data_IF_078627811786
#
_entry.id   IF_078627811786
#
_cell.length_a   1.000
_cell.length_b   1.000
_cell.length_c   1.000
_cell.angle_alpha   90.00
_cell.angle_beta   90.00
_cell.angle_gamma   90.00
#
_symmetry.space_group_name_H-M   'P 1'
#
loop_
_entity.id
_entity.type
_entity.pdbx_description
1 polymer ?
#
# COMPACT_ATOMS: atom_id res chain seq x y z
N UNK A 1 1.39 2.94 -7.95
CA UNK A 1 0.26 2.33 -8.03
C UNK A 1 -0.69 2.47 -8.00
N UNK A 2 -1.95 2.51 -6.96
CA UNK A 2 -3.07 3.10 -6.06
C UNK A 2 -3.76 3.54 -7.58
N UNK A 3 -3.19 4.61 -7.98
CA UNK A 3 -4.28 5.55 -8.63
C UNK A 3 -4.76 4.44 -10.32
N UNK A 4 -3.33 3.83 -10.80
CA UNK A 4 -3.83 2.71 -11.82
C UNK A 4 -4.89 1.19 -11.38
N UNK A 5 -4.93 0.85 -10.17
CA UNK A 5 -5.66 -0.15 -9.37
C UNK A 5 -6.94 0.46 -9.46
N UNK A 6 -7.46 1.94 -9.50
CA UNK A 6 -8.81 2.39 -8.86
C UNK A 6 -9.57 2.80 -10.37
N UNK A 7 -8.47 3.17 -11.18
CA UNK A 7 -9.24 3.29 -12.50
C UNK A 7 -9.29 2.19 -13.44
N UNK A 8 -8.88 1.55 -13.39
CA UNK A 8 -9.22 -0.07 -14.00
C UNK A 8 -10.13 -1.06 -13.17
N UNK A 9 -10.29 -0.50 -11.98
CA UNK A 9 -11.43 -1.12 -11.35
C UNK A 9 -12.69 -0.40 -11.10
N UNK A 10 -12.57 0.72 -10.35
CA UNK A 10 -13.94 1.86 -10.39
C UNK A 10 -13.95 2.82 -11.79
N UNK A 11 -12.90 2.76 -12.49
CA UNK A 11 -13.04 4.46 -13.54
C UNK A 11 -12.56 5.37 -13.09
N UNK A 12 -11.93 5.57 -11.77
CA UNK A 12 -11.49 6.60 -11.41
C UNK A 12 -10.97 7.54 -11.88
N UNK A 13 -10.66 8.59 -12.25
CA UNK A 13 -9.91 9.77 -13.08
C UNK A 13 -8.95 9.89 -12.46
N UNK A 14 -7.94 9.36 -10.91
CA UNK A 14 -7.20 10.10 -10.72
C UNK A 14 -6.79 11.01 -9.43
N UNK A 15 -8.33 11.79 -9.50
CA UNK A 15 -8.10 13.15 -8.58
C UNK A 15 -8.50 12.75 -6.95
N UNK A 16 -8.39 11.76 -6.70
CA UNK A 16 -8.75 11.58 -5.14
C UNK A 16 -7.40 11.69 -4.29
N UNK A 17 -7.72 12.21 -2.85
CA UNK A 17 -6.92 11.85 -2.27
C UNK A 17 -6.21 10.88 -1.89
N UNK A 18 -4.63 10.64 -1.29
CA UNK A 18 -4.01 9.27 -1.23
C UNK A 18 -4.69 8.79 0.03
N UNK A 19 -5.39 9.65 1.13
CA UNK A 19 -6.05 8.61 1.98
C UNK A 19 -7.25 8.12 1.40
N UNK A 20 -8.12 8.94 0.50
CA UNK A 20 -9.44 8.44 -0.22
C UNK A 20 -9.36 7.38 -1.09
N UNK A 21 -7.82 6.93 -1.77
CA UNK A 21 -7.37 6.24 -3.02
C UNK A 21 -6.92 5.12 -1.54
N UNK A 22 -6.63 4.90 -0.98
CA UNK A 22 -6.63 3.83 0.71
C UNK A 22 -8.08 3.34 0.83
N UNK A 23 -8.84 4.14 1.31
CA UNK A 23 -10.09 3.57 1.89
C UNK A 23 -11.26 3.07 0.81
N UNK A 24 -10.79 3.55 -0.71
CA UNK A 24 -11.65 2.56 -1.66
C UNK A 24 -10.83 1.57 -2.19
N UNK A 25 -9.51 1.34 -1.79
CA UNK A 25 -8.58 0.03 -2.14
C UNK A 25 -9.19 -1.18 -0.72
N UNK A 26 -9.24 -0.64 0.39
CA UNK A 26 -9.68 -1.11 1.55
C UNK A 26 -11.06 -1.80 1.42
N UNK A 27 -11.96 -1.12 0.93
CA UNK A 27 -13.71 -1.07 0.55
C UNK A 27 -13.63 -2.38 -0.41
N UNK A 28 -12.67 -2.62 -1.46
CA UNK A 28 -12.23 -3.31 -2.67
C UNK A 28 -11.71 -4.68 -1.78
N UNK A 29 -11.42 -4.77 -0.77
CA UNK A 29 -10.48 -5.71 -0.07
C UNK A 29 -9.10 -6.19 -0.69
N UNK A 30 -8.50 -5.31 -1.55
CA UNK A 30 -6.81 -4.97 -1.80
C UNK A 30 -6.52 -4.65 -0.94
N UNK A 31 -6.17 -3.97 0.02
CA UNK A 31 -6.17 -3.36 1.15
C UNK A 31 -6.26 -3.90 2.55
N UNK A 32 -5.56 -4.65 2.86
CA UNK A 32 -6.39 -5.00 4.42
C UNK A 32 -5.84 -4.40 5.65
N UNK A 33 -5.41 -2.56 5.37
CA UNK A 33 -5.71 -1.96 6.51
C UNK A 33 -4.86 -0.34 5.69
N UNK A 34 -5.47 0.46 5.68
CA UNK A 34 -5.57 1.76 5.37
C UNK A 34 -4.45 2.46 6.10
N UNK A 35 -4.70 2.55 7.55
CA UNK A 35 -3.81 2.76 8.60
C UNK A 35 -2.30 2.35 8.72
N UNK A 36 -2.17 1.57 8.35
CA UNK A 36 -0.99 0.89 8.12
C UNK A 36 0.03 1.32 6.88
N UNK A 37 -0.46 1.86 5.42
CA UNK A 37 -0.13 2.65 5.11
C UNK A 37 -0.07 3.75 5.19
N UNK A 38 -0.54 4.50 6.00
CA UNK A 38 -0.51 5.88 6.17
C UNK A 38 0.84 6.06 7.40
N UNK A 39 0.98 5.03 8.56
CA UNK A 39 1.70 4.84 9.19
C UNK A 39 3.59 4.66 8.13
N UNK A 40 3.37 3.75 7.57
CA UNK A 40 4.77 3.59 6.61
C UNK A 40 4.91 5.04 5.40
N UNK A 41 4.42 5.66 5.55
CA UNK A 41 4.37 7.12 4.84
C UNK A 41 4.58 8.11 6.10
N UNK A 42 4.45 8.50 7.24
CA UNK A 42 4.86 8.90 7.99
C UNK A 42 5.92 8.43 8.42
N UNK A 43 6.77 6.69 8.41
CA UNK A 43 7.62 6.36 8.72
C UNK A 43 9.04 6.65 7.50
N UNK A 44 8.40 7.27 6.27
CA UNK A 44 9.27 7.23 5.01
C UNK A 44 9.63 8.63 5.13
N UNK A 45 8.55 9.81 6.05
CA UNK A 45 9.04 11.24 6.00
C UNK A 45 10.36 11.20 7.26
N UNK A 46 10.20 10.33 8.29
CA UNK A 46 11.26 11.39 9.25
C UNK A 46 12.09 9.98 8.51
N UNK A 47 12.43 9.10 8.03
CA UNK A 47 13.70 8.53 7.28
C UNK A 47 14.42 9.78 6.71
N UNK A 48 13.51 10.48 5.61
CA UNK A 48 13.94 11.88 4.76
C UNK A 48 14.66 13.12 5.28
N UNK A 49 14.16 12.92 6.81
CA UNK A 49 14.32 13.61 6.81
C UNK A 49 15.84 14.24 7.92
N UNK A 50 16.99 14.85 7.45
CA UNK A 50 17.96 15.09 7.62
C UNK A 50 18.00 15.62 8.96
N UNK A 51 17.88 15.10 10.39
CA UNK A 51 18.65 15.23 11.49
C UNK A 51 19.28 14.73 12.07
N UNK A 52 20.84 15.22 11.59
CA UNK A 52 22.07 14.78 11.92
C UNK A 52 22.29 14.64 13.72
N UNK A 53 21.63 15.37 14.61
CA UNK A 53 21.67 15.35 16.33
C UNK A 53 21.00 13.94 16.96
N UNK A 54 20.09 13.17 16.42
CA UNK A 54 19.63 12.27 16.96
C UNK A 54 19.63 10.94 15.91
N UNK A 55 20.91 10.07 16.17
CA UNK A 55 21.62 9.60 15.37
C UNK A 55 20.49 8.08 16.40
N UNK A 56 20.02 8.11 16.87
CA UNK A 56 19.38 6.73 17.85
C UNK A 56 17.85 6.88 17.50
N UNK A 57 17.22 8.03 17.24
CA UNK A 57 15.86 8.09 16.68
C UNK A 57 15.85 7.52 15.15
N UNK A 58 16.70 8.07 14.57
CA UNK A 58 17.63 7.10 13.33
C UNK A 58 17.35 5.56 13.11
N UNK A 59 18.36 5.00 13.65
CA UNK A 59 18.69 3.99 13.92
C UNK A 59 16.95 3.11 14.03
N UNK A 60 16.08 3.70 15.28
CA UNK A 60 14.89 3.18 15.46
C UNK A 60 14.05 3.63 14.14
N UNK A 61 14.25 4.38 13.40
CA UNK A 61 13.10 4.50 12.50
C UNK A 61 13.33 3.18 11.10
N UNK A 62 15.34 2.79 11.14
CA UNK A 62 16.03 2.43 10.29
C UNK A 62 15.10 1.19 10.40
N UNK A 63 15.60 0.73 11.63
CA UNK A 63 15.22 -0.66 12.39
C UNK A 63 13.54 -1.14 12.04
N UNK A 64 12.13 -0.22 12.16
CA UNK A 64 10.83 0.14 11.55
C UNK A 64 10.91 0.02 10.18
N UNK A 65 11.90 0.66 9.70
CA UNK A 65 11.93 0.28 7.98
C UNK A 65 12.25 -0.85 7.65
N UNK A 66 12.74 -1.39 8.07
CA UNK A 66 13.37 -3.13 7.72
C UNK A 66 12.11 -4.06 8.02
N UNK A 67 11.80 -3.59 9.49
CA UNK A 67 10.58 -4.91 9.62
C UNK A 67 9.58 -4.63 8.85
N UNK A 68 9.16 -2.73 8.37
CA UNK A 68 8.25 -2.80 7.61
C UNK A 68 7.88 -3.26 6.09
N UNK A 69 9.24 -3.33 5.76
CA UNK A 69 9.81 -3.99 4.17
C UNK A 69 9.27 -5.43 4.32
N UNK A 70 9.34 -6.21 5.19
CA UNK A 70 9.37 -7.87 5.47
C UNK A 70 7.56 -7.74 5.09
N UNK A 71 6.74 -6.79 5.77
CA UNK A 71 4.99 -6.80 5.53
C UNK A 71 4.85 -6.05 4.01
N UNK A 72 5.41 -5.25 3.78
CA UNK A 72 5.33 -4.74 1.87
C UNK A 72 5.57 -6.06 1.23
N UNK A 73 6.43 -6.70 1.63
CA UNK A 73 6.97 -7.84 1.05
C UNK A 73 5.52 -8.95 0.64
N UNK A 74 5.02 -9.04 1.96
CA UNK A 74 4.43 -9.99 2.30
C UNK A 74 2.65 -9.55 1.89
N UNK A 75 2.42 -8.26 1.96
CA UNK A 75 1.44 -8.17 1.53
C UNK A 75 1.28 -8.11 -0.45
N UNK A 76 3.20 -7.48 -0.96
CA UNK A 76 2.44 -7.69 -2.56
C UNK A 76 2.40 -9.21 -2.91
N UNK A 77 2.64 -10.20 -1.87
CA UNK A 77 2.53 -11.42 -2.56
C UNK A 77 0.84 -12.60 -3.01
N UNK A 78 0.09 -11.41 -1.38
CA UNK A 78 -1.15 -11.56 -1.30
C UNK A 78 -1.73 -10.86 -2.54
N UNK A 79 -1.62 -9.22 -2.57
CA UNK A 79 -2.06 -8.78 -3.93
C UNK A 79 -2.30 -9.63 -4.92
N UNK A 80 -0.92 -10.24 -5.30
CA UNK A 80 -0.48 -11.04 -6.97
C UNK A 80 -1.40 -11.83 -6.79
N UNK A 81 -2.08 -12.65 -5.91
CA UNK A 81 -2.66 -13.57 -5.63
C UNK A 81 -4.15 -13.50 -5.68
N UNK A 82 -4.07 -12.77 -5.26
CA UNK A 82 -6.13 -12.37 -5.07
C UNK A 82 -6.48 -11.23 -6.79
N UNK A 83 -5.22 -10.93 -7.84
CA UNK A 83 -5.26 -10.39 -8.56
C UNK A 83 -5.48 -11.29 -9.71
N UNK A 84 -4.63 -12.16 -9.54
CA UNK A 84 -4.81 -13.62 -10.25
C UNK A 84 -5.94 -14.50 -10.23
N UNK A 85 -6.69 -14.44 -9.14
CA UNK A 85 -8.07 -15.23 -8.58
C UNK A 85 -9.07 -14.16 -9.21
N UNK A 86 -9.20 -12.88 -9.22
CA UNK A 86 -10.30 -11.79 -9.77
C UNK A 86 -10.09 -12.23 -11.45
N UNK A 87 -9.06 -12.40 -11.63
CA UNK A 87 -9.00 -12.38 -13.14
C UNK A 87 -9.18 -13.91 -13.54
N UNK A 88 -9.35 -15.14 -12.58
CA UNK A 88 -9.92 -16.01 -13.06
C UNK A 88 -11.21 -16.14 -13.28
N UNK A 89 -11.60 -15.76 -12.03
CA UNK A 89 -12.95 -15.43 -11.87
C UNK A 89 -13.88 -15.25 -12.92
N UNK A 90 -13.68 -13.73 -13.75
CA UNK A 90 -13.89 -12.99 -14.84
C UNK A 90 -13.89 -13.64 -16.38
N UNK A 91 -12.67 -14.91 -16.29
CA UNK A 91 -12.58 -16.11 -17.75
C UNK A 91 -13.20 -17.01 -17.39
N UNK A 92 -14.09 -17.27 -16.40
CA UNK A 92 -15.05 -18.09 -15.84
C UNK A 92 -16.62 -17.91 -16.12
N UNK A 93 -16.64 -16.46 -15.46
CA UNK A 93 -18.08 -15.67 -15.92
C UNK A 93 -18.53 -15.40 -17.65
N UNK A 94 -17.43 -15.69 -18.31
CA UNK A 94 -17.46 -15.37 -20.07
C UNK A 94 -17.28 -16.10 -20.72
N UNK A 95 -17.39 -17.78 -20.32
CA UNK A 95 -17.82 -18.62 -20.81
C UNK A 95 -19.03 -19.51 -20.37
#
# INVERSE_FOLDING_TARGET
>A
MFPLLLQLLEGNDGTLSFLDRLHHLEKLNLLSNAKWWLKLRDLRNHLTHDYPEEPQTMAENINQAVAASEELVKYWHSLRTKTIQIKKQWQQELL
#
